data_IF_095266856752
#
_entry.id   IF_095266856752
#
_cell.length_a   1.000
_cell.length_b   1.000
_cell.length_c   1.000
_cell.angle_alpha   90.00
_cell.angle_beta   90.00
_cell.angle_gamma   90.00
#
_symmetry.space_group_name_H-M   'P 1'
#
loop_
_entity.id
_entity.type
_entity.pdbx_description
1 polymer ?
#
# COMPACT_ATOMS: atom_id res chain seq x y z
N UNK A 1 -17.96 -1.55 -31.79
CA UNK A 1 -17.60 -2.62 -30.18
C UNK A 1 -18.16 -3.78 -30.74
N UNK A 2 -19.06 -4.14 -31.57
CA UNK A 2 -19.60 -5.80 -31.85
C UNK A 2 -18.36 -6.59 -32.05
N UNK A 3 -17.26 -5.94 -33.08
CA UNK A 3 -15.91 -6.77 -33.19
C UNK A 3 -15.45 -7.10 -31.91
N UNK A 4 -15.17 -5.89 -30.94
CA UNK A 4 -14.59 -6.16 -29.81
C UNK A 4 -15.71 -7.05 -29.00
N UNK A 5 -16.60 -6.77 -28.47
CA UNK A 5 -17.09 -8.25 -27.74
C UNK A 5 -17.77 -9.43 -28.37
N UNK A 6 -17.53 -9.82 -29.67
CA UNK A 6 -17.65 -10.72 -30.43
C UNK A 6 -15.99 -11.06 -29.99
N UNK A 7 -15.18 -10.95 -30.01
CA UNK A 7 -13.85 -11.22 -30.00
C UNK A 7 -13.31 -11.78 -28.78
N UNK A 8 -13.95 -11.02 -27.56
CA UNK A 8 -14.49 -11.19 -26.43
C UNK A 8 -14.62 -12.57 -26.09
N UNK A 9 -15.80 -12.50 -26.58
CA UNK A 9 -16.94 -14.23 -26.62
C UNK A 9 -16.05 -15.38 -27.05
N UNK A 10 -15.49 -14.85 -27.72
CA UNK A 10 -14.70 -16.16 -28.78
C UNK A 10 -13.14 -16.46 -27.67
N UNK A 11 -12.65 -15.72 -27.00
CA UNK A 11 -11.40 -15.12 -26.10
C UNK A 11 -12.00 -16.23 -24.85
N UNK A 12 -12.87 -16.14 -24.37
CA UNK A 12 -13.68 -16.49 -23.08
C UNK A 12 -13.87 -18.40 -23.09
N UNK A 13 -14.50 -17.79 -24.59
CA UNK A 13 -15.31 -19.34 -24.58
C UNK A 13 -14.46 -20.81 -25.54
N UNK A 14 -13.49 -20.04 -26.10
CA UNK A 14 -13.03 -20.63 -27.64
C UNK A 14 -13.30 -21.32 -28.56
N UNK A 15 -14.92 -20.61 -28.93
CA UNK A 15 -15.33 -20.93 -29.97
C UNK A 15 -16.20 -19.56 -30.35
N UNK A 16 -16.11 -19.71 -32.00
CA UNK A 16 -17.40 -18.54 -32.11
C UNK A 16 -18.65 -18.80 -31.61
N UNK A 17 -19.27 -18.13 -30.59
CA UNK A 17 -20.47 -18.04 -29.94
C UNK A 17 -21.20 -17.54 -31.05
N UNK A 18 -22.55 -18.51 -31.24
CA UNK A 18 -23.58 -17.92 -32.11
C UNK A 18 -24.43 -16.91 -31.55
N UNK A 19 -24.59 -16.23 -30.56
CA UNK A 19 -25.23 -14.98 -30.52
C UNK A 19 -25.29 -14.12 -31.68
N UNK A 20 -26.99 -13.81 -31.38
CA UNK A 20 -27.27 -13.32 -32.33
C UNK A 20 -27.31 -11.75 -32.18
N UNK A 21 -27.25 -11.28 -32.96
CA UNK A 21 -26.54 -9.48 -33.67
C UNK A 21 -27.27 -8.77 -32.02
N UNK A 22 -29.04 -9.38 -32.04
CA UNK A 22 -29.21 -8.35 -31.38
C UNK A 22 -28.77 -8.42 -29.50
N UNK A 23 -28.46 -9.14 -29.24
CA UNK A 23 -27.50 -9.75 -28.09
C UNK A 23 -26.38 -9.46 -27.75
N UNK A 24 -25.44 -9.10 -29.02
CA UNK A 24 -24.38 -7.86 -28.99
C UNK A 24 -24.65 -6.55 -28.84
N UNK A 25 -25.69 -6.22 -29.46
CA UNK A 25 -26.23 -4.61 -29.65
C UNK A 25 -26.84 -4.36 -28.15
N UNK A 26 -27.66 -5.28 -27.24
CA UNK A 26 -27.91 -5.27 -26.19
C UNK A 26 -26.57 -5.24 -25.18
N UNK A 27 -25.67 -5.42 -25.59
CA UNK A 27 -24.21 -6.28 -24.38
C UNK A 27 -23.25 -4.89 -24.95
N UNK A 28 -23.54 -4.69 -26.05
CA UNK A 28 -23.27 -2.62 -26.16
C UNK A 28 -23.52 -2.05 -25.56
N UNK A 29 -24.29 -1.92 -25.61
CA UNK A 29 -25.59 -0.60 -24.72
C UNK A 29 -25.44 -0.49 -23.23
N UNK A 30 -25.20 -1.57 -22.88
CA UNK A 30 -25.13 -1.62 -21.44
C UNK A 30 -23.86 -1.32 -20.94
N UNK A 31 -22.76 -1.84 -21.62
CA UNK A 31 -21.33 -2.08 -21.44
C UNK A 31 -21.19 -0.62 -21.81
N UNK A 32 -21.97 0.70 -22.70
CA UNK A 32 -21.43 1.74 -22.86
C UNK A 32 -22.15 2.47 -21.95
N UNK A 33 -23.34 2.21 -21.44
CA UNK A 33 -23.98 3.22 -20.55
C UNK A 33 -23.23 2.88 -19.24
N UNK A 34 -22.66 1.83 -18.61
CA UNK A 34 -21.85 1.47 -17.14
C UNK A 34 -21.13 2.22 -17.57
N UNK A 35 -19.92 2.17 -18.46
CA UNK A 35 -18.45 3.17 -18.76
C UNK A 35 -18.91 4.71 -18.81
N UNK A 36 -20.18 4.82 -19.41
CA UNK A 36 -20.32 6.16 -19.16
C UNK A 36 -20.52 7.06 -17.63
N UNK A 37 -21.28 6.27 -17.22
CA UNK A 37 -21.98 6.43 -15.43
C UNK A 37 -20.61 6.52 -14.41
N UNK A 38 -19.51 5.17 -15.16
CA UNK A 38 -17.92 5.30 -14.24
C UNK A 38 -17.59 6.90 -14.60
N UNK A 39 -17.46 7.05 -15.92
CA UNK A 39 -16.75 8.21 -16.01
C UNK A 39 -16.95 9.86 -15.47
N UNK A 40 -18.31 9.55 -15.69
CA UNK A 40 -19.24 10.76 -14.75
C UNK A 40 -19.15 11.11 -13.69
N UNK A 41 -19.33 9.83 -13.22
CA UNK A 41 -19.03 9.68 -11.21
C UNK A 41 -17.63 9.92 -10.93
N UNK A 42 -16.47 9.75 -11.40
CA UNK A 42 -15.38 9.58 -11.74
C UNK A 42 -15.15 11.43 -11.57
N UNK A 43 -15.56 11.68 -12.94
CA UNK A 43 -15.02 13.48 -13.09
C UNK A 43 -15.71 13.80 -12.12
N UNK A 44 -17.41 13.86 -11.56
CA UNK A 44 -17.48 14.39 -10.34
C UNK A 44 -16.50 14.46 -9.11
N UNK A 45 -16.01 13.55 -8.76
CA UNK A 45 -15.13 13.10 -7.83
C UNK A 45 -13.70 13.94 -8.13
N UNK A 46 -13.25 14.42 -9.40
CA UNK A 46 -11.95 14.77 -9.43
C UNK A 46 -12.43 16.18 -9.40
N UNK A 47 -13.62 16.87 -9.68
CA UNK A 47 -14.25 18.25 -9.64
C UNK A 47 -14.33 18.54 -8.56
N UNK A 48 -14.74 17.68 -7.17
CA UNK A 48 -15.08 18.11 -5.73
C UNK A 48 -13.51 18.18 -5.32
N UNK A 49 -12.35 17.62 -5.55
CA UNK A 49 -11.10 17.55 -5.29
C UNK A 49 -10.76 19.19 -6.49
N UNK A 50 -11.61 19.85 -6.53
CA UNK A 50 -10.87 20.89 -7.56
C UNK A 50 -9.43 21.00 -8.58
N UNK A 51 -9.94 19.46 -9.44
CA UNK A 51 -9.01 19.14 -10.38
C UNK A 51 -9.92 19.18 -11.51
N UNK A 52 -9.26 19.60 -12.68
CA UNK A 52 -9.55 19.67 -13.72
C UNK A 52 -8.73 18.24 -14.64
N UNK A 53 -8.35 17.66 -14.28
CA UNK A 53 -7.69 16.56 -14.94
C UNK A 53 -8.37 15.00 -14.27
N UNK A 54 -8.62 14.37 -14.54
CA UNK A 54 -9.50 12.64 -14.47
C UNK A 54 -7.85 11.92 -13.92
N UNK A 55 -8.08 11.58 -12.83
CA UNK A 55 -6.65 10.42 -12.48
C UNK A 55 -7.73 9.02 -12.53
N UNK A 56 -6.11 7.95 -12.89
CA UNK A 56 -6.84 6.59 -12.09
C UNK A 56 -7.19 7.03 -11.39
N UNK A 57 -6.95 7.01 -10.25
CA UNK A 57 -7.10 7.01 -8.91
C UNK A 57 -8.92 7.74 -8.61
N UNK A 58 -9.14 8.51 -9.73
CA UNK A 58 -10.51 9.16 -9.40
C UNK A 58 -11.73 7.73 -9.45
N UNK A 59 -10.82 7.17 -10.74
CA UNK A 59 -11.71 6.03 -11.29
C UNK A 59 -11.70 4.69 -10.41
N UNK A 60 -10.91 4.23 -9.56
CA UNK A 60 -10.55 3.35 -8.07
C UNK A 60 -11.54 3.66 -7.54
N UNK A 61 -11.45 4.80 -7.16
CA UNK A 61 -12.70 4.85 -5.81
C UNK A 61 -14.09 4.63 -6.42
N UNK A 62 -14.26 4.85 -7.82
CA UNK A 62 -15.55 4.93 -8.04
C UNK A 62 -15.71 3.18 -8.48
N UNK A 63 -14.85 2.70 -8.49
CA UNK A 63 -14.82 0.67 -8.62
C UNK A 63 -14.75 0.41 -7.31
N UNK A 64 -14.28 0.63 -6.77
CA UNK A 64 -14.88 0.18 -4.90
C UNK A 64 -15.79 0.63 -4.76
N UNK A 65 -16.46 1.99 -4.63
CA UNK A 65 -17.99 2.54 -4.38
C UNK A 65 -19.16 1.45 -5.20
N UNK A 66 -19.19 0.77 -6.64
CA UNK A 66 -19.49 -0.43 -6.85
C UNK A 66 -18.99 -1.84 -6.75
N UNK A 67 -18.34 -2.00 -6.06
CA UNK A 67 -18.04 -3.35 -5.51
C UNK A 67 -17.07 -3.97 -6.73
N UNK A 68 -16.53 -3.35 -7.76
CA UNK A 68 -15.70 -3.93 -9.00
C UNK A 68 -14.51 -3.83 -8.26
N UNK A 69 -14.06 -5.12 -8.97
CA UNK A 69 -12.41 -5.22 -8.16
C UNK A 69 -11.73 -4.18 -9.29
N UNK A 70 -10.62 -3.65 -8.02
CA UNK A 70 -9.88 -2.81 -8.87
C UNK A 70 -8.92 -2.53 -9.60
N UNK A 71 -8.46 -1.92 -10.64
CA UNK A 71 -7.66 -2.37 -12.03
C UNK A 71 -6.58 -1.99 -11.46
N UNK A 72 -5.49 -2.80 -10.73
CA UNK A 72 -3.98 -2.94 -10.62
C UNK A 72 -3.68 -2.31 -11.51
N UNK A 73 -2.17 -2.32 -11.82
CA UNK A 73 -1.29 -1.44 -12.09
C UNK A 73 -1.42 -0.21 -13.44
N UNK A 74 -3.12 0.61 -12.75
CA UNK A 74 -3.23 1.83 -13.77
C UNK A 74 -3.74 2.90 -12.32
N UNK A 75 -1.69 3.24 -11.17
CA UNK A 75 -1.85 4.43 -10.26
C UNK A 75 -1.30 5.71 -11.17
N UNK A 76 -1.71 6.72 -11.11
CA UNK A 76 -1.08 7.75 -11.17
C UNK A 76 0.49 8.02 -10.30
N UNK A 77 1.21 7.53 -10.51
CA UNK A 77 2.62 7.67 -10.51
C UNK A 77 3.29 8.86 -10.93
N UNK A 78 3.40 9.97 -10.66
CA UNK A 78 4.35 11.07 -10.74
C UNK A 78 5.13 10.84 -11.52
N UNK A 79 5.12 11.06 -13.06
CA UNK A 79 6.64 11.17 -13.90
C UNK A 79 5.98 11.17 -15.43
N UNK A 80 5.26 10.62 -16.18
CA UNK A 80 5.20 9.83 -17.12
C UNK A 80 3.42 10.70 -17.90
N UNK A 81 3.75 12.08 -18.65
CA UNK A 81 2.86 12.26 -19.48
C UNK A 81 2.97 11.55 -20.80
N UNK A 82 3.52 10.38 -20.66
CA UNK A 82 4.00 9.34 -21.57
C UNK A 82 3.02 8.37 -21.48
N UNK A 83 1.73 8.13 -22.39
CA UNK A 83 1.23 6.76 -22.11
C UNK A 83 2.10 5.92 -23.04
N UNK A 84 1.93 4.77 -22.55
CA UNK A 84 3.13 3.49 -22.99
C UNK A 84 2.30 3.57 -24.13
N UNK A 85 3.46 3.67 -25.52
CA UNK A 85 2.54 3.25 -26.61
C UNK A 85 2.19 2.10 -27.22
N UNK A 86 0.79 2.09 -27.90
CA UNK A 86 0.22 0.89 -28.36
C UNK A 86 0.77 0.28 -29.46
N UNK A 87 1.30 -0.84 -29.69
CA UNK A 87 1.84 -1.47 -30.58
C UNK A 87 0.49 -1.75 -32.00
N UNK A 88 0.31 -1.56 -33.19
CA UNK A 88 -0.33 -1.79 -33.54
C UNK A 88 0.23 -3.02 -34.59
N UNK A 89 -0.18 -4.06 -34.56
CA UNK A 89 -0.50 -5.40 -35.49
C UNK A 89 -1.66 -5.61 -36.46
N UNK A 90 -1.19 -6.39 -37.58
CA UNK A 90 -2.13 -6.98 -38.30
C UNK A 90 -2.35 -8.24 -38.32
N UNK A 91 -3.29 -9.05 -37.68
CA UNK A 91 -3.65 -10.29 -38.03
C UNK A 91 -4.73 -10.51 -38.84
N UNK A 92 -4.89 -11.58 -39.28
CA UNK A 92 -5.78 -12.05 -39.93
C UNK A 92 -7.05 -10.92 -40.47
N UNK A 93 -6.12 -9.67 -41.71
CA UNK A 93 -6.60 -8.46 -42.12
C UNK A 93 -7.77 -7.92 -40.83
N UNK A 94 -7.25 -8.08 -39.42
CA UNK A 94 -7.81 -7.22 -37.99
C UNK A 94 -6.32 -6.43 -37.70
N UNK A 95 -7.21 -4.58 -37.14
CA UNK A 95 -6.20 -4.15 -36.56
C UNK A 95 -5.91 -4.82 -34.80
N UNK A 96 -5.07 -4.91 -34.30
CA UNK A 96 -4.87 -5.36 -32.93
C UNK A 96 -3.73 -4.25 -32.72
N UNK A 97 -4.74 -3.96 -31.32
CA UNK A 97 -3.53 -2.77 -30.19
C UNK A 97 -2.92 -3.95 -29.22
N UNK A 98 -1.67 -4.04 -29.81
CA UNK A 98 -1.11 -4.93 -28.37
C UNK A 98 -0.03 -3.83 -27.54
N UNK A 99 -0.38 -4.16 -26.33
CA UNK A 99 0.59 -3.11 -25.29
C UNK A 99 1.98 -4.22 -25.09
N UNK A 100 3.04 -4.07 -25.37
CA UNK A 100 4.32 -4.47 -25.23
C UNK A 100 4.69 -3.74 -23.99
N UNK A 101 4.71 -4.83 -23.21
CA UNK A 101 5.25 -4.69 -21.62
C UNK A 101 6.56 -4.89 -22.20
N UNK A 102 7.48 -3.70 -21.77
CA UNK A 102 8.85 -3.38 -21.80
C UNK A 102 9.58 -4.09 -20.83
N UNK A 103 10.18 -5.00 -21.17
CA UNK A 103 11.12 -6.05 -20.22
C UNK A 103 11.91 -5.21 -18.70
N UNK A 104 11.05 -5.42 -18.09
CA UNK A 104 12.03 -4.63 -16.96
C UNK A 104 13.55 -5.22 -16.79
N UNK A 105 14.53 -4.81 -16.90
CA UNK A 105 15.68 -5.26 -15.91
C UNK A 105 15.56 -4.88 -14.49
N UNK A 106 15.64 -6.60 -13.86
CA UNK A 106 15.26 -5.87 -12.45
C UNK A 106 17.29 -5.88 -11.92
N UNK A 107 17.73 -5.85 -12.18
CA UNK A 107 19.08 -5.54 -12.11
C UNK A 107 19.78 -3.96 -12.77
N UNK A 108 19.31 -3.61 -13.52
CA UNK A 108 19.92 -2.48 -13.49
C UNK A 108 18.50 -1.09 -13.12
N UNK A 109 17.29 -1.76 -13.04
CA UNK A 109 16.58 -0.86 -12.05
C UNK A 109 16.89 -1.13 -10.32
N UNK A 110 17.05 -1.89 -9.96
CA UNK A 110 17.73 -2.21 -8.97
C UNK A 110 18.97 -1.42 -8.39
N UNK A 111 19.73 -1.26 -9.06
CA UNK A 111 21.56 -0.24 -9.73
C UNK A 111 20.97 1.05 -9.50
N UNK A 112 20.29 1.11 -10.16
CA UNK A 112 19.60 2.76 -10.60
C UNK A 112 19.00 3.16 -8.97
N UNK A 113 17.97 2.26 -8.36
CA UNK A 113 17.96 2.72 -7.45
C UNK A 113 18.75 3.02 -6.21
N UNK A 114 19.38 2.53 -6.18
CA UNK A 114 20.60 2.25 -5.11
C UNK A 114 21.92 3.56 -5.73
N UNK A 115 21.92 3.44 -7.02
CA UNK A 115 22.40 4.84 -7.27
C UNK A 115 21.78 5.88 -7.14
N UNK A 116 20.81 6.53 -7.43
CA UNK A 116 19.76 7.21 -6.64
C UNK A 116 19.72 7.67 -5.17
N UNK A 117 19.71 6.88 -4.38
CA UNK A 117 19.88 6.33 -3.00
C UNK A 117 21.45 7.13 -2.31
N UNK A 118 22.11 6.55 -3.20
CA UNK A 118 24.44 7.06 -2.97
C UNK A 118 24.05 8.36 -3.44
N UNK A 119 23.69 8.93 -4.71
CA UNK A 119 23.33 10.62 -5.23
C UNK A 119 22.79 11.18 -3.79
N UNK A 120 22.02 10.76 -3.50
CA UNK A 120 21.15 11.87 -2.52
C UNK A 120 22.44 12.44 -1.27
N UNK A 121 23.14 11.25 -0.89
CA UNK A 121 23.40 11.55 0.09
C UNK A 121 24.79 12.98 0.18
N UNK A 122 24.77 13.41 -1.26
CA UNK A 122 25.90 14.35 -1.45
C UNK A 122 25.18 15.88 -1.96
N UNK A 123 24.22 15.93 -1.35
CA UNK A 123 23.23 17.15 -1.67
C UNK A 123 23.24 18.12 -0.26
N UNK A 124 24.43 18.35 0.42
CA UNK A 124 24.85 19.42 1.10
C UNK A 124 24.21 20.71 1.30
N UNK A 125 23.23 21.18 2.24
CA UNK A 125 22.46 23.08 2.81
C UNK A 125 21.68 23.07 0.85
N UNK A 126 20.56 22.84 1.30
CA UNK A 126 19.44 23.85 1.76
C UNK A 126 19.01 24.18 2.86
N UNK A 127 19.48 25.33 3.64
CA UNK A 127 18.03 25.80 4.56
C UNK A 127 16.75 26.11 4.21
N UNK A 128 16.16 25.12 4.24
CA UNK A 128 13.89 25.85 4.24
C UNK A 128 14.09 24.71 5.68
N UNK A 129 13.68 26.02 6.62
CA UNK A 129 12.49 25.84 7.25
C UNK A 129 11.23 25.77 6.58
N UNK A 130 10.93 24.97 6.25
CA UNK A 130 9.26 24.69 6.38
C UNK A 130 8.93 23.16 6.69
N UNK A 131 8.17 23.17 7.86
CA UNK A 131 7.20 22.06 8.46
C UNK A 131 6.97 21.14 7.64
N UNK A 132 6.88 19.77 7.69
CA UNK A 132 6.25 18.40 7.47
C UNK A 132 6.44 18.44 5.87
N UNK A 133 7.42 17.62 5.73
CA UNK A 133 6.86 16.33 4.57
C UNK A 133 8.23 15.45 5.18
N UNK A 134 7.69 14.57 5.79
CA UNK A 134 8.70 12.82 5.98
C UNK A 134 7.80 12.08 4.74
N UNK A 135 9.22 11.57 4.45
CA UNK A 135 8.11 10.81 3.23
C UNK A 135 7.97 9.57 3.40
N UNK A 136 7.37 8.87 3.14
CA UNK A 136 6.83 7.39 3.01
C UNK A 136 7.91 6.47 3.17
N UNK A 137 9.06 6.72 2.47
CA UNK A 137 10.57 6.10 2.47
C UNK A 137 11.23 6.27 4.40
N UNK A 138 10.97 7.32 4.54
CA UNK A 138 11.69 8.23 5.75
C UNK A 138 10.91 6.75 7.10
N UNK A 139 9.70 6.47 6.45
CA UNK A 139 9.09 6.03 7.41
C UNK A 139 8.83 4.60 7.65
N UNK A 140 9.20 3.92 6.16
CA UNK A 140 9.38 2.50 5.95
C UNK A 140 10.88 2.07 7.06
N UNK A 141 11.58 3.17 6.76
CA UNK A 141 13.02 3.26 7.49
C UNK A 141 12.90 3.51 8.83
N UNK A 142 11.85 4.20 9.13
CA UNK A 142 11.78 4.08 10.89
C UNK A 142 10.80 3.13 11.36
N UNK A 143 10.12 1.80 10.78
CA UNK A 143 9.44 0.60 10.95
C UNK A 143 10.70 -0.31 10.63
N UNK A 144 11.70 -0.13 10.02
CA UNK A 144 12.98 -0.91 9.98
C UNK A 144 13.75 -0.97 10.83
N UNK A 145 14.16 0.67 11.13
CA UNK A 145 14.87 0.69 12.34
C UNK A 145 14.57 0.41 13.52
N UNK A 146 12.92 0.44 13.78
CA UNK A 146 12.34 -0.83 15.21
C UNK A 146 13.17 -2.18 15.15
N UNK A 147 12.78 -2.86 14.03
CA UNK A 147 13.36 -3.91 13.56
C UNK A 147 14.84 -4.28 13.67
N UNK A 148 16.00 -3.48 13.07
CA UNK A 148 16.77 -3.88 12.66
C UNK A 148 18.02 -2.77 13.42
N UNK A 149 17.40 -2.52 14.90
CA UNK A 149 18.27 -2.00 15.47
C UNK A 149 19.89 -2.23 16.28
N UNK A 150 19.71 -3.90 15.65
CA UNK A 150 21.30 -4.87 16.10
C UNK A 150 22.41 -4.57 15.33
N UNK A 151 22.18 -3.65 14.17
CA UNK A 151 23.46 -3.72 13.16
C UNK A 151 23.88 -2.35 12.61
N UNK A 152 24.84 -1.83 13.28
CA UNK A 152 26.08 -1.09 12.67
C UNK A 152 25.62 0.22 12.38
N UNK A 153 25.20 0.97 12.99
CA UNK A 153 24.87 2.36 12.65
C UNK A 153 25.60 3.58 13.70
N UNK A 154 26.55 4.09 12.88
CA UNK A 154 27.93 4.93 13.89
C UNK A 154 27.00 6.14 14.49
N UNK A 155 26.06 6.38 14.12
CA UNK A 155 25.52 7.69 14.97
C UNK A 155 24.71 7.26 16.12
N UNK A 156 24.38 6.10 16.15
CA UNK A 156 23.09 5.64 17.05
C UNK A 156 23.89 5.01 18.59
N UNK A 157 25.15 5.10 18.47
CA UNK A 157 26.27 4.81 19.44
C UNK A 157 25.86 5.53 20.33
N UNK A 158 25.79 6.92 19.97
CA UNK A 158 25.59 7.84 21.13
C UNK A 158 24.55 7.76 22.20
N UNK A 159 22.99 6.77 21.25
CA UNK A 159 22.01 6.69 22.12
C UNK A 159 22.00 5.40 22.75
N UNK A 160 22.52 4.34 22.06
CA UNK A 160 22.51 3.00 22.34
C UNK A 160 23.58 3.18 23.94
N UNK A 161 24.66 4.02 23.94
CA UNK A 161 25.42 3.76 25.03
C UNK A 161 24.97 4.69 26.50
N UNK A 162 23.73 5.25 26.38
CA UNK A 162 23.16 5.35 27.57
C UNK A 162 21.81 4.64 28.15
N UNK A 163 22.24 2.94 27.32
CA UNK A 163 21.22 2.28 28.28
C UNK A 163 19.32 2.07 28.11
N UNK A 164 19.06 2.96 27.44
CA UNK A 164 18.04 3.24 27.72
C UNK A 164 16.93 3.16 25.88
N UNK A 165 17.54 1.85 25.35
CA UNK A 165 17.01 1.35 24.21
C UNK A 165 15.28 1.58 23.95
N UNK A 166 14.63 1.04 24.92
CA UNK A 166 13.25 0.88 25.41
C UNK A 166 12.47 2.65 24.84
N UNK A 167 12.93 3.54 25.81
CA UNK A 167 12.75 4.95 25.12
C UNK A 167 12.37 5.36 24.03
N UNK A 168 13.35 5.34 23.19
CA UNK A 168 13.81 5.59 21.79
C UNK A 168 12.48 4.69 20.66
N UNK A 169 12.73 3.58 21.07
CA UNK A 169 11.77 2.55 20.28
C UNK A 169 9.91 2.86 20.64
N UNK A 170 9.54 3.32 21.91
CA UNK A 170 8.48 3.83 22.33
C UNK A 170 7.90 5.04 21.39
N UNK A 171 9.03 6.03 21.67
CA UNK A 171 9.17 7.32 21.20
C UNK A 171 8.70 7.23 19.50
N UNK A 172 9.60 6.41 18.51
CA UNK A 172 9.24 5.67 16.99
C UNK A 172 7.43 5.35 17.22
N UNK A 173 7.18 4.44 18.29
CA UNK A 173 5.97 3.55 17.91
C UNK A 173 5.07 4.76 18.13
N UNK A 174 5.12 6.20 19.13
CA UNK A 174 4.47 7.03 19.06
C UNK A 174 4.30 8.05 18.14
N UNK A 175 5.25 7.84 17.02
CA UNK A 175 5.85 8.68 16.06
C UNK A 175 5.00 8.19 14.99
N UNK A 176 4.84 6.90 14.87
CA UNK A 176 4.33 6.25 13.78
C UNK A 176 2.51 6.10 13.99
N UNK A 177 2.30 5.84 15.29
CA UNK A 177 0.86 6.13 15.48
C UNK A 177 0.34 7.40 15.37
N UNK A 178 1.12 8.58 15.24
CA UNK A 178 0.41 9.81 14.69
C UNK A 178 0.27 9.92 13.40
N UNK A 179 1.58 8.93 12.68
CA UNK A 179 1.62 9.17 11.46
C UNK A 179 0.10 8.11 10.73
N UNK A 180 -0.17 7.02 11.17
CA UNK A 180 -1.22 5.82 10.99
C UNK A 180 -2.46 6.60 11.21
N UNK A 181 -2.83 7.42 12.12
CA UNK A 181 -3.89 8.09 12.66
C UNK A 181 -4.31 9.28 11.94
N UNK A 182 -2.85 10.05 10.80
CA UNK A 182 -3.38 11.11 10.23
C UNK A 182 -3.52 11.08 8.60
N UNK A 183 -3.11 9.88 8.00
CA UNK A 183 -2.86 9.36 6.74
C UNK A 183 -4.55 9.33 6.92
N UNK A 184 -5.31 9.98 6.32
CA UNK A 184 -7.00 9.39 6.06
C UNK A 184 -7.00 8.32 5.30
N UNK A 185 -8.08 7.67 5.42
CA UNK A 185 -7.66 6.10 5.26
C UNK A 185 -8.41 5.87 3.56
N UNK A 186 -8.44 7.00 2.70
CA UNK A 186 -8.83 6.88 1.54
C UNK A 186 -7.51 7.15 0.29
N UNK A 187 -7.07 7.26 0.71
CA UNK A 187 -5.24 7.79 -0.09
C UNK A 187 -4.17 6.58 0.29
N UNK A 188 -4.13 6.03 1.07
CA UNK A 188 -3.06 5.12 1.98
C UNK A 188 -3.47 4.24 2.66
N UNK A 189 -4.44 3.39 1.50
CA UNK A 189 -4.93 1.89 2.24
C UNK A 189 -3.62 0.87 1.97
N UNK A 190 -3.09 0.96 0.83
CA UNK A 190 -1.69 0.32 0.73
C UNK A 190 -0.36 0.88 1.45
N UNK A 191 -0.61 1.68 2.11
CA UNK A 191 0.49 2.06 2.98
C UNK A 191 0.65 1.49 4.20
N UNK A 192 -0.76 1.67 5.17
CA UNK A 192 -0.97 1.37 6.01
C UNK A 192 -1.33 -0.26 6.19
N UNK A 193 -2.00 -0.71 4.93
CA UNK A 193 -1.82 -2.49 5.00
C UNK A 193 -0.19 -2.89 5.23
N UNK A 194 0.74 -2.05 4.23
CA UNK A 194 2.43 -2.44 4.73
C UNK A 194 2.59 -2.28 5.66
N UNK A 195 2.38 -1.31 6.44
CA UNK A 195 3.09 -1.29 7.62
C UNK A 195 2.41 -2.22 8.76
N UNK A 196 1.06 -1.99 8.85
CA UNK A 196 0.45 -3.78 9.55
C UNK A 196 0.75 -4.75 9.25
N UNK A 197 1.15 -5.13 8.09
CA UNK A 197 1.83 -6.23 7.61
C UNK A 197 3.40 -6.83 7.83
N UNK A 198 4.52 -5.52 8.14
CA UNK A 198 5.36 -5.38 8.46
C UNK A 198 5.71 -5.77 9.92
N UNK A 199 4.59 -5.22 10.57
CA UNK A 199 4.97 -5.36 11.86
C UNK A 199 3.74 -6.96 12.73
N UNK A 200 3.02 -6.84 11.66
CA UNK A 200 2.85 -8.35 11.98
C UNK A 200 3.77 -9.53 12.04
N UNK A 201 4.54 -9.40 10.61
CA UNK A 201 5.68 -10.11 10.15
C UNK A 201 6.95 -9.98 11.43
N UNK A 202 7.10 -8.95 12.21
CA UNK A 202 8.01 -9.16 12.99
C UNK A 202 7.51 -9.35 14.52
N UNK A 203 6.29 -9.35 14.45
CA UNK A 203 5.36 -9.63 15.93
C UNK A 203 5.42 -11.34 15.78
N UNK A 204 5.56 -12.22 14.65
CA UNK A 204 5.47 -13.82 14.24
C UNK A 204 7.05 -13.88 14.46
N UNK A 205 8.29 -13.34 14.06
CA UNK A 205 9.35 -13.77 13.94
C UNK A 205 10.11 -14.26 15.61
N UNK A 206 10.65 -15.37 15.89
CA UNK A 206 10.41 -16.06 16.94
C UNK A 206 12.46 -15.34 17.16
N UNK A 207 12.89 -14.80 16.58
CA UNK A 207 14.13 -13.51 16.71
C UNK A 207 13.92 -11.99 16.83
N UNK A 208 12.91 -11.62 17.13
CA UNK A 208 12.57 -10.32 17.67
C UNK A 208 12.76 -10.18 18.82
N UNK A 209 13.21 -9.24 19.27
CA UNK A 209 13.93 -8.72 20.69
C UNK A 209 12.33 -7.84 21.28
N UNK A 210 12.33 -8.67 22.77
CA UNK A 210 10.51 -8.25 23.81
C UNK A 210 10.49 -7.07 23.55
N UNK A 211 11.95 -5.88 23.26
CA UNK A 211 11.42 -4.47 23.44
C UNK A 211 11.02 -4.03 21.90
N UNK A 212 11.19 -4.76 20.83
CA UNK A 212 9.93 -4.34 19.90
C UNK A 212 8.48 -5.05 19.95
N UNK A 213 8.88 -6.26 20.34
CA UNK A 213 7.62 -6.88 20.58
C UNK A 213 6.32 -5.98 21.39
N UNK A 214 7.61 -5.76 22.58
CA UNK A 214 6.29 -4.31 23.21
C UNK A 214 6.14 -2.84 22.73
N UNK A 215 7.03 -2.65 21.35
CA UNK A 215 6.99 -1.78 20.98
C UNK A 215 5.16 -1.30 19.71
N UNK A 216 5.92 -3.26 19.05
CA UNK A 216 4.43 -3.53 18.51
C UNK A 216 2.70 -3.01 19.23
N UNK A 217 2.91 -3.77 20.10
CA UNK A 217 1.96 -3.91 20.85
C UNK A 217 1.20 -2.75 21.33
N UNK A 218 2.11 -1.72 21.74
CA UNK A 218 1.66 -0.11 22.13
C UNK A 218 1.20 0.71 20.54
N UNK A 219 1.46 0.22 19.65
CA UNK A 219 1.24 0.24 18.15
C UNK A 219 0.04 0.36 17.93
N UNK A 220 -0.25 -1.08 18.30
CA UNK A 220 -1.72 -1.74 18.08
C UNK A 220 -3.04 -1.18 19.07
N UNK A 221 -2.48 -1.12 20.24
CA UNK A 221 -2.74 -0.04 22.07
C UNK A 221 -3.48 0.86 21.00
N UNK A 222 -2.85 1.84 20.93
CA UNK A 222 -3.03 2.99 19.86
C UNK A 222 -3.67 3.24 18.63
N UNK A 223 -3.99 1.85 17.68
CA UNK A 223 -4.49 1.90 16.73
C UNK A 223 -5.90 1.99 17.04
N UNK A 224 -6.43 1.10 17.95
CA UNK A 224 -7.33 0.86 18.62
C UNK A 224 -8.10 -0.75 18.48
N UNK A 225 -9.33 -0.90 18.79
CA UNK A 225 -9.81 -2.00 19.04
C UNK A 225 -10.47 -2.98 17.97
N UNK A 226 -10.34 -2.16 16.77
CA UNK A 226 -10.84 -2.51 15.53
C UNK A 226 -9.58 -3.03 14.98
N UNK A 227 -8.88 -1.96 14.59
CA UNK A 227 -7.31 -2.50 13.99
C UNK A 227 -6.64 -3.93 15.06
N UNK A 228 -6.68 -3.95 16.60
CA UNK A 228 -6.40 -4.95 16.73
C UNK A 228 -6.96 -6.24 17.08
N UNK A 229 -8.47 -6.34 16.62
CA UNK A 229 -9.17 -7.42 16.77
C UNK A 229 -8.58 -7.67 15.13
N UNK A 230 -8.67 -6.96 14.35
CA UNK A 230 -8.79 -7.34 12.56
C UNK A 230 -7.66 -8.10 12.89
N UNK A 231 -6.20 -7.52 12.57
CA UNK A 231 -4.38 -7.89 12.80
C UNK A 231 -4.11 -8.38 13.66
N UNK A 232 -4.19 -8.26 15.07
CA UNK A 232 -3.26 -9.21 15.99
C UNK A 232 -3.89 -10.24 16.80
N UNK A 233 -4.98 -9.90 16.83
CA UNK A 233 -5.90 -11.17 17.40
C UNK A 233 -5.87 -12.52 16.69
N UNK A 234 -5.47 -12.77 15.37
CA UNK A 234 -4.97 -13.80 14.96
C UNK A 234 -3.92 -14.49 15.03
N UNK A 235 -2.89 -13.64 15.55
CA UNK A 235 -1.29 -14.15 15.32
C UNK A 235 -0.86 -14.24 17.05
N UNK A 236 -2.10 -13.41 18.15
CA UNK A 236 -1.62 -13.40 19.44
C UNK A 236 -1.31 -14.81 20.24
N UNK A 237 -2.08 -15.90 19.48
CA UNK A 237 -2.14 -16.89 20.05
C UNK A 237 -0.47 -18.14 19.16
N UNK A 238 0.66 -17.41 18.07
CA UNK A 238 1.56 -18.01 17.56
C UNK A 238 2.76 -17.34 18.13
N UNK A 239 2.70 -16.13 18.95
CA UNK A 239 3.26 -15.58 19.74
C UNK A 239 4.20 -16.45 20.48
N UNK A 240 5.59 -17.03 20.51
CA UNK A 240 6.22 -17.28 21.68
C UNK A 240 5.85 -16.44 23.01
N UNK A 241 4.94 -17.88 23.64
CA UNK A 241 4.34 -17.69 24.81
C UNK A 241 5.81 -17.34 26.30
N UNK A 242 7.11 -17.89 25.81
CA UNK A 242 7.81 -17.14 26.89
C UNK A 242 8.68 -16.10 26.51
N UNK A 243 8.09 -15.64 26.17
CA UNK A 243 8.90 -14.18 25.51
C UNK A 243 7.29 -13.14 25.73
N UNK A 244 6.23 -13.33 25.43
CA UNK A 244 5.15 -12.71 26.12
C UNK A 244 5.00 -12.21 27.80
N UNK A 245 5.69 -13.35 28.83
CA UNK A 245 5.39 -13.39 30.06
C UNK A 245 6.84 -13.31 30.70
N UNK A 246 7.62 -12.49 29.45
CA UNK A 246 8.88 -12.25 30.11
C UNK A 246 8.95 -11.15 30.79
N UNK A 247 8.13 -9.88 30.66
CA UNK A 247 8.13 -8.85 31.01
C UNK A 247 6.62 -8.07 31.46
N UNK A 248 6.50 -7.84 32.31
CA UNK A 248 5.45 -7.58 33.55
C UNK A 248 4.56 -5.96 32.99
N UNK A 249 5.25 -5.72 31.77
CA UNK A 249 4.92 -4.46 30.76
C UNK A 249 4.18 -5.20 30.14
N UNK A 250 4.75 -5.99 29.24
CA UNK A 250 4.35 -6.92 28.10
C UNK A 250 2.51 -7.18 28.59
N UNK A 251 3.01 -7.78 29.62
CA UNK A 251 1.84 -8.61 30.55
C UNK A 251 0.25 -7.19 30.26
N UNK A 252 0.39 -6.47 31.14
CA UNK A 252 -0.09 -5.13 31.30
C UNK A 252 -0.59 -4.52 30.11
N UNK A 253 -0.09 -4.62 28.56
CA UNK A 253 -0.23 -3.70 27.66
C UNK A 253 -1.24 -5.00 26.77
N UNK A 254 -0.64 -6.09 27.15
CA UNK A 254 -1.78 -7.38 26.37
C UNK A 254 -3.24 -7.11 27.03
N UNK A 255 -3.12 -7.11 28.68
CA UNK A 255 -4.50 -6.61 28.85
C UNK A 255 -5.65 -5.95 28.84
N UNK A 256 -4.92 -4.80 28.68
CA UNK A 256 -5.52 -3.44 28.12
C UNK A 256 -5.98 -3.98 27.00
N UNK A 257 -5.04 -4.46 25.75
CA UNK A 257 -5.26 -4.70 24.43
C UNK A 257 -6.79 -5.74 24.53
N UNK A 258 -6.99 -6.71 25.65
CA UNK A 258 -7.68 -7.89 25.64
C UNK A 258 -9.21 -6.97 26.36
N UNK A 259 -9.03 -6.23 26.78
CA UNK A 259 -10.29 -5.37 27.66
C UNK A 259 -11.02 -4.47 26.66
N UNK A 260 -9.81 -4.11 25.75
CA UNK A 260 -10.34 -3.14 24.68
C UNK A 260 -11.04 -3.47 23.62
N UNK A 261 -10.78 -4.85 23.17
CA UNK A 261 -11.25 -5.90 22.56
C UNK A 261 -12.60 -6.87 22.91
N UNK A 262 -12.66 -6.77 23.95
CA UNK A 262 -13.99 -7.71 24.78
C UNK A 262 -14.81 -6.39 25.50
N UNK A 263 -14.72 -5.11 25.26
CA UNK A 263 -15.68 -4.11 25.86
C UNK A 263 -16.49 -3.76 24.27
N UNK A 264 -16.00 -3.97 23.30
CA UNK A 264 -16.69 -3.29 21.88
C UNK A 264 -17.21 -4.31 20.89
#
# INVERSE_FOLDING_TARGET
>A
MFDLLRFICELIFGSSLSLSHECFDYLSFSLHSIVVQLIQQSFSIALRSKRTRLLGDDLQVILKCRAVSPLYGYCCSVATDKLELFETTRQLGRILFIRTDIPIDLKENLLTITNNLYQNKNFSHTKTRKKHAVSCGDILLHVEWLALADHNDHDMKSALNTGDTWSVRLTAARACVKILQRSNFLVFDVFYTRVISRLICSLTDPRTPVSVIYAILFIFEQLGAYTSRAFLLPYLLEIDSSKLFSSKSIIETLERIAVMILEK
#
